data_IF_406637705073
#
_entry.id   IF_406637705073
#
_cell.length_a   1.000
_cell.length_b   1.000
_cell.length_c   1.000
_cell.angle_alpha   90.00
_cell.angle_beta   90.00
_cell.angle_gamma   90.00
#
_symmetry.space_group_name_H-M   'P 1'
#
loop_
_entity.id
_entity.type
_entity.pdbx_description
1 polymer ?
#
# COMPACT_ATOMS: atom_id res chain seq x y z
N UNK A 1 -15.61 -27.49 5.23
CA UNK A 1 -15.05 -26.25 5.63
C UNK A 1 -13.54 -26.82 5.82
N UNK A 2 -13.33 -27.12 4.91
CA UNK A 2 -11.28 -27.90 5.28
C UNK A 2 -10.33 -27.74 3.97
N UNK A 3 -11.17 -27.17 2.75
CA UNK A 3 -10.41 -27.17 1.28
C UNK A 3 -9.96 -25.68 1.47
N UNK A 4 -9.90 -24.60 1.98
CA UNK A 4 -9.55 -23.60 1.72
C UNK A 4 -7.73 -23.11 2.02
N UNK A 5 -7.98 -24.08 3.24
CA UNK A 5 -6.67 -24.17 3.61
C UNK A 5 -5.23 -24.45 2.69
N UNK A 6 -5.90 -25.69 2.47
CA UNK A 6 -4.63 -26.44 1.83
C UNK A 6 -4.56 -25.98 0.48
N UNK A 7 -5.09 -25.03 -0.56
CA UNK A 7 -5.29 -24.39 -1.42
C UNK A 7 -4.28 -23.28 -0.82
N UNK A 8 -4.26 -22.59 -0.39
CA UNK A 8 -3.52 -21.15 0.14
C UNK A 8 -1.98 -22.06 0.23
N UNK A 9 -2.00 -23.32 0.90
CA UNK A 9 -0.42 -24.02 1.36
C UNK A 9 -0.21 -24.29 0.23
N UNK A 10 -0.89 -24.95 -1.20
CA UNK A 10 -0.24 -25.26 -1.89
C UNK A 10 0.42 -24.54 -3.03
N UNK A 11 -0.21 -23.03 -2.81
CA UNK A 11 0.07 -22.18 -3.32
C UNK A 11 1.24 -21.37 -3.57
N UNK A 12 0.89 -21.12 -2.10
CA UNK A 12 2.36 -20.31 -1.30
C UNK A 12 3.66 -21.17 -1.53
N UNK A 13 3.53 -22.96 -1.69
CA UNK A 13 4.72 -23.21 -1.88
C UNK A 13 4.71 -23.88 -3.39
N UNK A 14 4.06 -23.53 -4.23
CA UNK A 14 4.52 -23.38 -5.88
C UNK A 14 4.82 -21.76 -6.08
N UNK A 15 4.69 -21.14 -5.10
CA UNK A 15 5.64 -19.98 -5.21
C UNK A 15 6.93 -19.70 -4.68
N UNK A 16 7.03 -20.85 -3.64
CA UNK A 16 8.71 -20.22 -3.43
C UNK A 16 9.23 -21.67 -4.03
N UNK A 17 8.54 -22.83 -4.63
CA UNK A 17 9.57 -23.70 -5.97
C UNK A 17 9.59 -22.65 -6.99
N UNK A 18 8.79 -22.11 -7.22
CA UNK A 18 9.08 -21.45 -8.89
C UNK A 18 10.06 -20.14 -8.78
N UNK A 19 10.40 -19.72 -7.65
CA UNK A 19 11.55 -18.48 -6.94
C UNK A 19 12.81 -19.50 -7.02
N UNK A 20 12.74 -20.46 -6.36
CA UNK A 20 14.06 -21.33 -6.44
C UNK A 20 14.80 -21.92 -7.92
N UNK A 21 14.03 -22.57 -9.08
CA UNK A 21 13.93 -22.42 -9.97
C UNK A 21 14.63 -21.69 -11.53
N UNK A 22 14.51 -20.55 -10.68
CA UNK A 22 15.10 -19.48 -11.49
C UNK A 22 16.40 -18.95 -11.31
N UNK A 23 16.92 -19.32 -10.36
CA UNK A 23 18.55 -19.47 -9.72
C UNK A 23 19.18 -20.49 -10.08
N UNK A 24 19.56 -20.36 -11.43
CA UNK A 24 20.89 -20.54 -11.69
C UNK A 24 21.98 -19.71 -11.84
N UNK A 25 22.90 -19.94 -10.67
CA UNK A 25 24.23 -18.81 -10.39
C UNK A 25 25.20 -18.45 -11.94
N UNK A 26 24.47 -17.51 -12.58
CA UNK A 26 25.59 -16.77 -13.10
C UNK A 26 26.26 -14.66 -12.20
N UNK A 27 27.27 -15.62 -11.63
CA UNK A 27 28.13 -14.57 -11.49
C UNK A 27 27.39 -12.83 -11.47
N UNK A 28 27.28 -12.97 -10.09
CA UNK A 28 26.58 -11.27 -9.54
C UNK A 28 26.26 -11.08 -8.32
N UNK A 29 26.98 -11.32 -7.33
CA UNK A 29 27.04 -10.34 -5.73
C UNK A 29 26.03 -10.46 -4.95
N UNK A 30 25.18 -10.94 -5.24
CA UNK A 30 23.78 -11.08 -4.42
C UNK A 30 23.38 -12.47 -4.13
N UNK A 31 23.06 -13.68 -2.96
CA UNK A 31 22.99 -14.54 -3.00
C UNK A 31 21.14 -14.64 -3.55
N UNK A 32 20.45 -15.68 -3.84
CA UNK A 32 18.98 -16.06 -4.29
C UNK A 32 18.23 -15.42 -3.09
N UNK A 33 18.63 -15.48 -1.91
CA UNK A 33 18.18 -15.45 -0.55
C UNK A 33 18.02 -14.01 -0.27
N UNK A 34 19.31 -12.99 -0.92
CA UNK A 34 18.82 -11.64 -0.40
C UNK A 34 17.66 -10.95 -1.84
N UNK A 35 17.84 -12.00 -2.71
CA UNK A 35 17.03 -11.65 -4.19
C UNK A 35 15.33 -11.87 -3.53
N UNK A 36 15.29 -13.01 -2.83
CA UNK A 36 13.91 -13.56 -2.56
C UNK A 36 13.38 -12.70 -0.87
N UNK A 37 14.03 -12.10 -0.21
CA UNK A 37 13.92 -11.34 0.51
C UNK A 37 13.54 -9.61 0.67
N UNK A 38 14.27 -8.91 -0.68
CA UNK A 38 14.13 -7.98 -0.90
C UNK A 38 13.11 -8.14 -1.41
N UNK A 39 11.97 -8.99 -2.54
CA UNK A 39 11.12 -9.51 -3.28
C UNK A 39 10.10 -9.23 -2.52
N UNK A 40 10.01 -9.98 -0.90
CA UNK A 40 9.37 -10.74 0.15
C UNK A 40 8.66 -8.77 1.01
N UNK A 41 9.82 -8.18 0.79
CA UNK A 41 9.59 -6.86 1.41
C UNK A 41 9.13 -5.83 0.63
N UNK A 42 9.08 -6.18 -0.82
CA UNK A 42 8.84 -4.97 -1.77
C UNK A 42 7.05 -5.52 -2.01
N UNK A 43 6.65 -7.02 -1.65
CA UNK A 43 5.07 -7.26 -1.49
C UNK A 43 4.61 -7.02 0.01
N UNK A 44 5.59 -7.15 0.96
CA UNK A 44 5.03 -6.50 2.12
C UNK A 44 4.42 -4.73 2.65
N UNK A 45 5.71 -4.51 1.72
CA UNK A 45 5.40 -2.73 1.52
C UNK A 45 3.97 -2.41 0.49
N UNK A 46 3.55 -3.18 -0.23
CA UNK A 46 2.66 -3.20 -1.42
C UNK A 46 1.27 -3.65 -0.32
N UNK A 47 1.36 -4.68 -0.06
CA UNK A 47 0.34 -5.00 0.91
C UNK A 47 -0.06 -3.81 1.96
N UNK A 48 0.84 -3.54 2.87
CA UNK A 48 0.75 -2.28 3.94
C UNK A 48 -0.48 -1.17 3.19
N UNK A 49 0.70 -0.75 1.95
CA UNK A 49 -0.41 0.46 0.75
C UNK A 49 -1.76 -0.17 0.70
N UNK A 50 -1.75 -1.24 0.12
CA UNK A 50 -3.39 -1.76 -0.54
C UNK A 50 -4.35 -1.56 1.07
N UNK A 51 -3.83 -2.08 2.21
CA UNK A 51 -4.53 -2.05 3.73
C UNK A 51 -4.92 -0.67 4.52
N UNK A 52 -3.92 0.34 3.47
CA UNK A 52 -4.11 1.74 4.16
C UNK A 52 -4.97 2.81 3.36
N UNK A 53 -5.18 1.95 2.25
CA UNK A 53 -6.20 2.40 1.18
C UNK A 53 -7.38 2.21 0.89
N UNK A 54 -7.86 1.07 1.46
CA UNK A 54 -8.82 0.24 2.56
C UNK A 54 -9.31 1.21 3.56
N UNK A 55 -8.37 1.50 4.36
CA UNK A 55 -8.79 2.00 6.15
C UNK A 55 -9.06 3.67 5.24
N UNK A 56 -8.55 4.06 4.53
CA UNK A 56 -8.88 5.45 4.05
C UNK A 56 -10.11 5.67 3.52
N UNK A 57 -10.18 4.76 2.45
CA UNK A 57 -11.48 4.64 1.98
C UNK A 57 -12.65 4.26 2.98
N UNK A 58 -12.81 3.42 3.68
CA UNK A 58 -13.92 2.89 4.94
C UNK A 58 -13.91 4.26 5.66
N UNK A 59 -12.72 4.97 5.86
CA UNK A 59 -13.02 6.17 6.94
C UNK A 59 -14.10 7.23 6.13
N UNK A 60 -13.69 7.35 5.11
CA UNK A 60 -14.03 8.72 4.20
C UNK A 60 -15.47 8.43 3.21
N UNK A 61 -15.79 7.44 3.12
CA UNK A 61 -16.83 6.58 2.36
C UNK A 61 -18.07 6.83 2.83
N UNK A 62 -17.86 7.07 4.49
CA UNK A 62 -19.67 7.56 5.56
C UNK A 62 -20.24 8.50 4.66
N UNK A 63 -21.54 9.13 5.34
CA UNK A 63 -22.10 9.96 5.03
C UNK A 63 -21.97 10.99 5.66
N UNK A 64 -20.61 10.95 6.72
CA UNK A 64 -19.85 12.38 7.12
C UNK A 64 -18.49 12.90 6.31
N UNK A 65 -19.42 14.40 5.48
CA UNK A 65 -17.89 15.22 4.63
C UNK A 65 -17.16 15.16 5.78
N UNK A 66 -15.49 14.77 5.34
CA UNK A 66 -14.56 14.76 5.69
C UNK A 66 -13.28 15.66 5.45
N UNK A 67 -12.69 16.50 5.98
CA UNK A 67 -11.80 17.41 5.60
C UNK A 67 -10.34 17.09 5.71
N UNK A 68 -9.50 17.54 4.57
CA UNK A 68 -8.21 17.08 4.52
C UNK A 68 -7.29 18.06 5.07
N UNK A 69 -6.44 18.69 5.90
CA UNK A 69 -5.07 19.00 6.30
C UNK A 69 -3.82 18.42 5.95
N UNK A 70 -3.19 18.86 4.44
CA UNK A 70 -1.96 18.61 4.56
C UNK A 70 -1.22 19.57 5.00
N UNK A 71 0.12 18.81 6.32
CA UNK A 71 0.91 19.92 6.80
C UNK A 71 2.59 19.10 5.92
N UNK A 72 3.15 20.72 5.37
CA UNK A 72 4.58 20.47 5.45
C UNK A 72 5.75 20.98 5.69
N UNK A 73 6.07 20.31 6.92
CA UNK A 73 6.74 20.60 7.99
C UNK A 73 8.25 20.59 7.36
N UNK A 74 8.93 21.97 8.05
CA UNK A 74 10.50 22.01 7.57
C UNK A 74 11.32 20.81 9.45
N UNK A 75 12.45 20.71 9.24
CA UNK A 75 13.38 20.17 10.09
C UNK A 75 13.43 20.93 11.26
N UNK A 76 12.80 22.15 11.42
CA UNK A 76 13.04 23.07 12.69
C UNK A 76 11.37 23.03 13.23
N UNK A 77 10.62 21.87 13.05
CA UNK A 77 9.00 22.01 13.18
C UNK A 77 8.07 23.43 12.80
N UNK A 78 8.26 24.30 11.89
CA UNK A 78 7.64 24.96 10.92
C UNK A 78 7.42 24.77 9.84
N UNK A 79 6.53 25.29 9.28
CA UNK A 79 5.55 24.44 8.14
C UNK A 79 4.09 24.88 7.83
N UNK A 80 4.06 24.92 6.09
CA UNK A 80 2.68 25.53 5.99
C UNK A 80 2.08 24.62 6.36
N UNK A 81 0.42 24.53 6.22
CA UNK A 81 -0.67 23.46 6.20
C UNK A 81 -1.76 24.10 5.07
N UNK A 82 -2.24 22.86 4.65
CA UNK A 82 -2.84 23.43 3.35
C UNK A 82 -3.94 22.47 3.21
N UNK A 83 -5.45 23.13 4.12
CA UNK A 83 -7.28 22.43 3.89
C UNK A 83 -7.55 22.32 2.71
N UNK A 84 -8.49 21.20 2.64
CA UNK A 84 -9.06 21.36 1.73
C UNK A 84 -10.77 20.03 2.02
N UNK A 85 -11.87 20.73 1.62
CA UNK A 85 -13.14 20.20 2.28
C UNK A 85 -13.35 18.88 1.40
N UNK A 86 -14.33 17.94 1.75
CA UNK A 86 -15.24 17.30 1.24
C UNK A 86 -14.09 16.05 0.39
N UNK A 87 -13.29 15.37 1.76
CA UNK A 87 -12.55 14.50 0.83
C UNK A 87 -12.96 13.12 0.77
N UNK A 88 -12.79 12.18 -0.20
CA UNK A 88 -13.44 11.27 0.10
C UNK A 88 -12.12 10.06 -1.26
N UNK A 89 -12.17 9.05 -0.53
CA UNK A 89 -11.24 8.08 -1.08
C UNK A 89 -12.25 6.47 -1.25
N UNK A 90 -11.94 6.46 -3.21
CA UNK A 90 -12.85 5.77 -3.61
C UNK A 90 -12.49 4.18 -3.66
N UNK A 91 -13.43 3.20 -3.67
CA UNK A 91 -12.81 1.71 -3.52
C UNK A 91 -11.92 1.13 -4.46
N UNK A 92 -11.72 -0.15 -4.65
CA UNK A 92 -10.58 -1.23 -5.29
C UNK A 92 -11.17 -1.18 -6.49
N UNK A 93 -12.14 -0.93 -6.83
CA UNK A 93 -12.90 -0.84 -8.36
C UNK A 93 -12.32 0.71 -9.08
N UNK A 94 -12.43 1.38 -8.59
CA UNK A 94 -11.95 2.94 -8.61
C UNK A 94 -10.64 3.02 -8.46
N UNK A 95 -9.60 2.31 -8.05
CA UNK A 95 -8.24 1.91 -7.83
C UNK A 95 -7.85 3.15 -6.72
N UNK A 96 -9.10 3.15 -5.90
CA UNK A 96 -8.63 4.10 -4.91
C UNK A 96 -8.57 5.99 -5.11
N UNK A 97 -9.26 6.14 -6.50
CA UNK A 97 -9.25 7.85 -6.73
C UNK A 97 -9.57 8.32 -5.33
N UNK A 98 -8.61 9.51 -5.23
CA UNK A 98 -9.23 10.26 -4.14
C UNK A 98 -9.90 12.00 -4.64
N UNK A 99 -11.04 12.08 -4.25
CA UNK A 99 -11.68 12.79 -4.58
C UNK A 99 -11.83 13.81 -3.82
N UNK A 100 -11.35 15.55 -3.91
CA UNK A 100 -10.99 16.59 -3.16
C UNK A 100 -12.00 17.34 -3.28
N UNK A 101 -11.99 18.05 -2.93
CA UNK A 101 -13.48 19.26 -2.85
C UNK A 101 -12.72 20.33 -2.94
N UNK A 102 -13.14 21.33 -1.90
CA UNK A 102 -12.82 22.99 -1.96
C UNK A 102 -11.76 23.10 -1.43
N UNK A 103 -10.48 24.06 -1.96
CA UNK A 103 -9.05 24.39 -1.98
C UNK A 103 -9.28 25.46 -0.49
N UNK A 104 -9.20 25.67 0.60
CA UNK A 104 -9.65 26.57 1.47
C UNK A 104 -8.28 27.47 1.44
N UNK A 105 -7.01 27.18 1.08
CA UNK A 105 -5.71 28.34 1.34
C UNK A 105 -4.50 27.44 2.26
N UNK A 106 -3.80 28.28 2.10
CA UNK A 106 -2.34 27.79 3.21
C UNK A 106 -2.97 28.37 4.67
N UNK A 107 -2.36 28.08 5.20
CA UNK A 107 -2.45 28.29 6.57
C UNK A 107 -0.60 28.27 7.84
#
# INVERSE_FOLDING_TARGET
MRSRTIVQGIALFCLITAVSSSVLPEAGERTAIDVAEDAANDVSKALLRIRGNYALHTLTSGDQVMSLRIFLGNSSDSGISVDYESVQVDNVQNHFEIHIGKYLGPH
#
